data_IF_889217961489
#
_entry.id   IF_889217961489
#
_cell.length_a   1.000
_cell.length_b   1.000
_cell.length_c   1.000
_cell.angle_alpha   90.00
_cell.angle_beta   90.00
_cell.angle_gamma   90.00
#
_symmetry.space_group_name_H-M   'P 1'
#
loop_
_entity.id
_entity.type
_entity.pdbx_description
1 polymer ?
#
# COMPACT_ATOMS: atom_id res chain seq x y z
N UNK A 1 -10.42 3.79 22.99
CA UNK A 1 -10.79 2.68 22.87
C UNK A 1 -9.70 1.55 22.30
N UNK A 2 -9.69 0.46 22.98
CA UNK A 2 -9.11 -1.09 22.72
C UNK A 2 -9.56 -1.69 21.45
N UNK A 3 -9.21 -1.23 20.27
CA UNK A 3 -9.06 -2.33 18.78
C UNK A 3 -8.05 -2.79 18.78
N UNK A 4 -7.60 -4.22 18.36
CA UNK A 4 -6.71 -4.79 18.11
C UNK A 4 -6.79 -4.49 16.41
N UNK A 5 -5.68 -4.27 15.85
CA UNK A 5 -5.87 -4.38 14.32
C UNK A 5 -4.30 -4.97 13.81
N UNK A 6 -4.01 -6.26 13.24
CA UNK A 6 -3.22 -6.72 12.54
C UNK A 6 -3.35 -6.67 11.15
N UNK A 7 -1.85 -6.31 10.60
CA UNK A 7 -2.16 -6.05 9.19
C UNK A 7 -0.53 -6.63 8.74
N UNK A 8 -1.09 -6.58 7.42
CA UNK A 8 0.34 -7.16 6.32
C UNK A 8 -0.22 -6.24 5.03
N UNK A 9 1.05 -5.73 4.74
CA UNK A 9 1.41 -5.19 3.22
C UNK A 9 2.76 -5.24 2.62
N UNK A 10 2.33 -6.42 1.17
CA UNK A 10 3.32 -6.32 0.07
C UNK A 10 3.28 -5.57 -1.16
N UNK A 11 4.38 -4.50 -1.70
CA UNK A 11 4.32 -4.17 -2.71
C UNK A 11 5.11 -4.37 -3.60
N UNK A 12 4.29 -3.84 -4.66
CA UNK A 12 4.98 -4.19 -5.77
C UNK A 12 5.26 -3.07 -6.55
N UNK A 13 6.26 -2.44 -7.05
CA UNK A 13 6.64 -1.93 -8.08
C UNK A 13 6.35 -1.86 -9.76
N UNK A 14 6.12 -1.48 -10.75
CA UNK A 14 6.03 -1.84 -12.31
C UNK A 14 6.58 -1.02 -12.54
N UNK A 15 7.61 -0.93 -13.27
CA UNK A 15 8.04 -0.18 -14.67
C UNK A 15 7.29 -0.60 -15.70
N UNK A 16 6.55 0.46 -16.34
CA UNK A 16 5.38 0.92 -17.30
C UNK A 16 5.85 0.72 -18.61
N UNK A 17 7.05 0.81 -18.52
CA UNK A 17 8.26 0.67 -19.71
C UNK A 17 8.29 -0.75 -20.06
N UNK A 18 8.81 -1.42 -19.49
CA UNK A 18 9.64 -2.40 -19.68
C UNK A 18 8.51 -4.19 -19.04
N UNK A 19 7.36 -3.33 -17.96
CA UNK A 19 7.02 -4.08 -17.60
C UNK A 19 7.98 -5.28 -16.48
N UNK A 20 8.75 -4.42 -15.86
CA UNK A 20 9.51 -5.79 -14.83
C UNK A 20 8.66 -4.90 -13.57
N UNK A 21 8.66 -5.95 -12.60
CA UNK A 21 7.95 -5.96 -11.14
C UNK A 21 9.18 -5.90 -10.05
N UNK A 22 9.31 -5.15 -9.24
CA UNK A 22 10.30 -5.56 -8.08
C UNK A 22 9.15 -5.25 -6.84
N UNK A 23 10.05 -6.67 -6.09
CA UNK A 23 8.94 -6.52 -5.03
C UNK A 23 9.68 -5.09 -3.65
N UNK A 24 8.98 -4.58 -2.85
CA UNK A 24 9.31 -3.75 -2.10
C UNK A 24 9.02 -4.42 -0.44
N UNK A 25 9.99 -3.73 0.24
CA UNK A 25 9.90 -4.24 1.62
C UNK A 25 9.70 -2.80 2.31
N UNK A 26 8.67 -1.97 3.06
CA UNK A 26 8.32 -1.38 4.28
C UNK A 26 9.57 -1.17 5.39
N UNK A 27 10.19 -2.34 5.19
CA UNK A 27 11.61 -2.18 6.43
C UNK A 27 12.68 -1.92 5.61
N UNK A 28 12.89 -1.35 4.73
CA UNK A 28 14.05 -0.57 4.34
C UNK A 28 13.66 1.13 4.09
N UNK A 29 12.57 1.68 4.67
CA UNK A 29 12.30 2.59 4.45
C UNK A 29 11.68 3.06 6.25
N UNK A 30 10.55 2.50 6.89
CA UNK A 30 10.34 2.77 7.87
C UNK A 30 10.75 2.09 9.10
N UNK A 31 10.60 2.68 10.10
CA UNK A 31 10.49 2.10 11.72
C UNK A 31 9.74 0.73 11.88
N UNK A 32 9.69 0.10 12.49
CA UNK A 32 8.75 -1.23 12.47
C UNK A 32 7.62 -0.84 13.20
N UNK A 33 7.41 0.30 13.78
CA UNK A 33 6.15 1.20 14.54
C UNK A 33 5.54 2.02 13.18
N UNK A 34 5.81 2.51 12.58
CA UNK A 34 5.69 3.15 11.38
C UNK A 34 5.12 1.81 9.89
N UNK A 35 6.21 0.63 10.37
CA UNK A 35 5.40 -0.37 9.19
C UNK A 35 3.96 -1.07 9.85
N UNK A 36 4.20 -0.99 11.01
CA UNK A 36 2.77 -1.55 11.27
C UNK A 36 1.72 -0.71 11.86
N UNK A 37 1.66 0.43 11.51
CA UNK A 37 1.12 1.40 11.34
C UNK A 37 0.57 1.28 9.68
N UNK A 38 1.19 1.21 8.84
CA UNK A 38 1.21 1.77 7.69
C UNK A 38 -0.01 0.22 7.25
N UNK A 39 0.68 -0.92 7.91
CA UNK A 39 0.21 -2.03 7.37
C UNK A 39 -1.72 -1.83 7.78
N UNK A 40 -1.77 -0.95 8.40
CA UNK A 40 -3.57 -1.06 9.03
C UNK A 40 -4.28 0.02 8.63
N UNK A 41 -3.57 0.99 8.02
CA UNK A 41 -3.94 2.42 7.70
C UNK A 41 -4.05 2.30 6.45
N UNK A 42 -5.22 2.80 5.92
CA UNK A 42 -5.26 2.60 4.41
C UNK A 42 -4.33 4.27 3.79
N UNK A 43 -4.20 5.58 4.34
CA UNK A 43 -4.00 6.69 4.19
C UNK A 43 -2.52 6.56 4.29
N UNK A 44 -2.13 5.27 5.19
CA UNK A 44 -0.48 5.39 5.06
C UNK A 44 0.14 4.55 4.14
N UNK A 45 -0.88 3.89 3.95
CA UNK A 45 -0.71 2.64 2.83
C UNK A 45 -0.46 3.35 1.50
N UNK A 46 -1.24 4.11 1.23
CA UNK A 46 -1.31 5.28 -0.49
C UNK A 46 0.08 6.21 -0.15
N UNK A 47 0.33 6.54 1.35
CA UNK A 47 1.35 7.88 1.33
C UNK A 47 2.63 6.76 1.23
N UNK A 48 2.83 5.44 1.23
CA UNK A 48 3.93 4.81 0.98
C UNK A 48 3.91 4.33 -0.20
N UNK A 49 3.20 3.78 -0.52
CA UNK A 49 2.89 3.71 -2.72
C UNK A 49 3.34 4.85 -3.13
N UNK A 50 3.26 6.03 -2.71
CA UNK A 50 3.24 7.55 -3.67
C UNK A 50 4.79 7.66 -3.47
N UNK A 51 5.35 6.99 -1.98
CA UNK A 51 6.91 7.59 -1.95
C UNK A 51 7.54 6.38 -2.76
N UNK A 52 6.97 5.46 -3.15
CA UNK A 52 7.99 3.83 -3.88
C UNK A 52 7.97 4.92 -4.91
N UNK A 53 7.14 4.71 -5.71
CA UNK A 53 6.43 5.90 -7.36
C UNK A 53 7.35 7.03 -7.23
N UNK A 54 7.74 7.63 -6.51
CA UNK A 54 8.80 9.07 -6.70
C UNK A 54 10.22 8.41 -6.55
N UNK A 55 10.43 7.40 -5.20
CA UNK A 55 11.97 6.91 -5.57
C UNK A 55 12.30 6.03 -6.74
N UNK A 56 11.17 4.94 -7.49
CA UNK A 56 11.89 4.48 -8.73
C UNK A 56 11.60 5.40 -9.77
N UNK A 57 10.42 6.39 -9.86
CA UNK A 57 10.35 7.39 -11.07
C UNK A 57 11.96 7.94 -11.02
N UNK A 58 12.96 8.28 -9.83
CA UNK A 58 13.87 9.05 -9.86
C UNK A 58 15.16 8.20 -10.42
N UNK A 59 15.15 6.90 -10.02
CA UNK A 59 16.25 6.30 -10.74
C UNK A 59 16.08 6.14 -11.67
N UNK A 60 14.78 5.14 -12.52
CA UNK A 60 14.40 4.48 -13.61
C UNK A 60 14.30 5.61 -14.52
N UNK A 61 13.98 7.34 -14.34
CA UNK A 61 13.87 8.25 -15.26
C UNK A 61 12.33 7.84 -16.42
N UNK A 62 11.58 7.00 -15.72
CA UNK A 62 10.01 7.03 -16.23
C UNK A 62 8.50 6.62 -15.22
N UNK A 63 7.44 6.32 -16.05
CA UNK A 63 6.73 6.58 -14.88
C UNK A 63 6.69 4.69 -14.15
N UNK A 64 6.39 4.38 -12.81
CA UNK A 64 6.57 3.60 -12.70
C UNK A 64 4.96 3.44 -11.80
N UNK A 65 4.23 2.17 -11.56
CA UNK A 65 3.04 1.85 -10.94
C UNK A 65 2.86 1.45 -9.44
N UNK A 66 2.30 1.77 -8.82
CA UNK A 66 2.62 1.01 -7.25
C UNK A 66 1.29 0.18 -6.47
N UNK A 67 1.86 -1.39 -6.65
CA UNK A 67 0.33 -1.90 -6.02
C UNK A 67 0.48 -2.45 -5.15
N UNK A 68 -0.62 -2.84 -4.10
CA UNK A 68 -0.01 -3.60 -3.12
C UNK A 68 -0.60 -5.13 -2.69
N UNK A 69 -0.76 -5.90 -1.99
CA UNK A 69 -1.36 -6.91 -1.57
C UNK A 69 -1.72 -6.87 -0.40
N UNK A 70 -2.53 -6.32 0.44
CA UNK A 70 -2.58 -5.74 2.24
C UNK A 70 -4.31 -6.57 2.63
N UNK A 71 -3.90 -7.08 3.77
CA UNK A 71 -4.72 -7.88 4.87
C UNK A 71 -4.72 -6.95 5.91
N UNK A 72 -5.93 -7.02 6.57
CA UNK A 72 -5.96 -6.56 7.45
C UNK A 72 -7.15 -7.44 8.56
N UNK A 73 -6.93 -8.35 9.79
CA UNK A 73 -7.60 -8.62 10.70
C UNK A 73 -8.04 -7.42 11.80
N UNK A 74 -9.49 -7.49 11.83
CA UNK A 74 -9.59 -6.68 12.80
C UNK A 74 -10.19 -7.67 14.35
N UNK A 75 -9.66 -7.71 15.38
CA UNK A 75 -10.09 -8.04 16.94
C UNK A 75 -10.21 -9.42 16.61
N UNK A 76 -9.08 -10.13 15.11
CA UNK A 76 -8.88 -11.74 15.85
C UNK A 76 -10.00 -12.45 14.61
N UNK A 77 -10.84 -11.34 13.80
CA UNK A 77 -11.37 -12.10 12.81
C UNK A 77 -10.52 -12.83 11.69
N UNK A 78 -10.87 -13.15 10.51
CA UNK A 78 -10.07 -13.38 9.29
C UNK A 78 -9.87 -12.48 8.97
N UNK A 79 -8.24 -12.75 8.23
CA UNK A 79 -7.86 -10.96 7.88
C UNK A 79 -8.43 -11.20 5.88
N UNK A 80 -8.76 -9.97 5.88
CA UNK A 80 -9.25 -9.86 5.00
C UNK A 80 -8.79 -8.57 3.89
N UNK A 81 -8.70 -8.90 2.75
CA UNK A 81 -7.72 -7.97 1.30
C UNK A 81 -8.70 -6.76 2.09
N UNK A 82 -7.58 -5.27 1.74
CA UNK A 82 -7.98 -4.01 2.77
C UNK A 82 -8.04 -3.25 1.33
N UNK A 83 -6.69 -3.16 0.62
CA UNK A 83 -6.90 -2.31 -0.11
C UNK A 83 -6.98 -3.47 -1.72
N UNK A 84 -7.52 -2.76 -2.61
CA UNK A 84 -7.87 -3.14 -3.77
C UNK A 84 -6.15 -3.64 -5.06
N UNK A 85 -5.92 -4.80 -4.75
CA UNK A 85 -4.65 -5.25 -5.55
C UNK A 85 -4.69 -4.37 -6.86
N UNK A 86 -5.60 -4.51 -7.36
CA UNK A 86 -5.80 -3.68 -8.70
C UNK A 86 -5.48 -2.44 -9.12
N UNK A 87 -5.18 -1.63 -7.75
CA UNK A 87 -5.62 0.24 -7.70
C UNK A 87 -4.18 0.61 -7.89
N UNK A 88 -3.68 1.19 -8.75
CA UNK A 88 -2.37 1.29 -8.55
C UNK A 88 -2.30 3.16 -7.59
N UNK A 89 -1.52 3.08 -6.90
CA UNK A 89 -1.42 3.58 -5.31
C UNK A 89 -0.90 4.86 -6.05
N UNK A 90 0.19 5.19 -7.04
CA UNK A 90 1.20 6.10 -8.03
C UNK A 90 -0.36 7.28 -8.32
N UNK A 91 -1.42 6.91 -9.08
CA UNK A 91 -2.49 7.80 -9.06
C UNK A 91 -3.36 7.81 -8.31
N UNK A 92 -3.60 6.90 -7.47
CA UNK A 92 -4.61 7.41 -6.18
C UNK A 92 -4.55 8.68 -5.41
N UNK A 93 -6.12 9.44 -5.22
CA UNK A 93 -5.42 10.88 -4.80
C UNK A 93 -5.94 10.41 -3.27
N UNK A 94 -5.34 10.58 -1.96
CA UNK A 94 -6.19 11.25 -0.85
C UNK A 94 -7.50 12.54 -0.77
N UNK A 95 -8.80 12.09 -0.69
CA UNK A 95 -9.51 13.51 -0.52
C UNK A 95 -10.76 12.34 0.33
N UNK A 96 -11.81 13.21 0.98
CA UNK A 96 -13.03 12.92 2.05
C UNK A 96 -14.08 12.21 0.78
N UNK A 97 -14.07 12.17 -0.63
CA UNK A 97 -14.57 11.57 -1.59
C UNK A 97 -14.43 10.14 -0.93
N UNK A 98 -15.75 8.91 -1.49
CA UNK A 98 -15.79 7.80 -1.11
C UNK A 98 -13.95 6.92 -2.05
N UNK A 99 -13.42 6.28 -1.39
CA UNK A 99 -12.20 5.67 -1.91
C UNK A 99 -12.14 4.46 -2.50
N UNK A 100 -12.43 4.01 -4.09
CA UNK A 100 -12.96 3.16 -4.09
C UNK A 100 -11.74 1.79 -4.11
N UNK A 101 -10.65 2.37 -3.86
CA UNK A 101 -9.12 1.46 -3.91
C UNK A 101 -9.27 0.93 -2.27
N UNK A 102 -10.38 1.27 -1.32
CA UNK A 102 -10.48 0.82 -0.19
C UNK A 102 -11.94 -0.54 -0.14
N UNK A 103 -11.11 -1.54 0.19
CA UNK A 103 -12.52 -2.54 0.18
C UNK A 103 -13.12 -2.27 1.19
N UNK A 104 -14.19 -2.66 1.31
CA UNK A 104 -15.39 -3.46 2.61
C UNK A 104 -14.86 -4.24 3.51
N UNK A 105 -14.79 -4.34 4.42
CA UNK A 105 -15.16 -5.40 5.36
C UNK A 105 -16.31 -6.34 5.09
N UNK A 106 -16.44 -7.56 4.66
CA UNK A 106 -17.67 -8.00 4.84
C UNK A 106 -17.53 -8.77 6.28
#
# INVERSE_FOLDING_TARGET
MLMEKDGYAEFYAEDQLTGERYIEYPKKYLTPLQEKMMSTQPDMILQYGRFLAAQYRDKLRHPVAVYVDSYVSLNQKEGQTFIDPNADLSKEEDSFAGKKWILPEN
#
